data_IF_452418641084
#
_entry.id   IF_452418641084
#
_cell.length_a   1.000
_cell.length_b   1.000
_cell.length_c   1.000
_cell.angle_alpha   90.00
_cell.angle_beta   90.00
_cell.angle_gamma   90.00
#
_symmetry.space_group_name_H-M   'P 1'
#
loop_
_entity.id
_entity.type
_entity.pdbx_description
1 polymer ?
#
# COMPACT_ATOMS: atom_id res chain seq x y z
N UNK A 1 -17.62 9.77 13.45
CA UNK A 1 -16.26 10.82 12.77
C UNK A 1 -15.89 10.06 13.79
N UNK A 2 -15.48 9.85 14.83
CA UNK A 2 -14.51 9.15 15.70
C UNK A 2 -13.62 8.31 15.49
N UNK A 3 -14.59 7.51 14.96
CA UNK A 3 -13.54 6.20 14.10
C UNK A 3 -12.38 6.69 12.79
N UNK A 4 -12.79 7.37 12.14
CA UNK A 4 -11.78 7.72 11.43
C UNK A 4 -10.62 8.81 11.93
N UNK A 5 -10.61 9.17 13.28
CA UNK A 5 -9.71 9.86 14.02
C UNK A 5 -8.91 8.72 14.68
N UNK A 6 -9.70 7.67 15.07
CA UNK A 6 -8.37 6.47 15.67
C UNK A 6 -7.54 5.50 14.50
N UNK A 7 -7.93 5.68 13.16
CA UNK A 7 -7.23 5.48 11.94
C UNK A 7 -6.20 5.83 11.76
N UNK A 8 -6.22 7.61 11.92
CA UNK A 8 -5.16 8.24 11.57
C UNK A 8 -4.14 8.19 13.04
N UNK A 9 -4.83 8.52 14.00
CA UNK A 9 -4.09 8.05 14.97
C UNK A 9 -2.93 6.79 15.28
N UNK A 10 -3.70 5.74 14.67
CA UNK A 10 -2.79 4.90 15.24
C UNK A 10 -1.93 4.39 13.63
N UNK A 11 -2.15 5.38 12.29
CA UNK A 11 -1.29 5.41 11.91
C UNK A 11 0.01 6.32 11.76
N UNK A 12 -0.29 6.98 12.31
CA UNK A 12 0.45 8.54 12.76
C UNK A 12 1.35 7.38 13.85
N UNK A 13 1.25 7.21 14.60
CA UNK A 13 1.78 6.12 15.99
C UNK A 13 2.82 5.28 15.13
N UNK A 14 2.10 3.93 14.26
CA UNK A 14 2.45 3.24 13.38
C UNK A 14 4.03 3.83 12.49
N UNK A 15 3.60 4.90 12.06
CA UNK A 15 4.51 5.24 10.99
C UNK A 15 5.90 6.11 11.68
N UNK A 16 5.58 6.61 12.65
CA UNK A 16 6.35 6.88 13.78
C UNK A 16 7.35 6.12 14.65
N UNK A 17 6.69 4.61 15.00
CA UNK A 17 7.08 3.86 15.24
C UNK A 17 8.52 3.30 14.44
N UNK A 18 7.80 2.83 13.40
CA UNK A 18 8.75 2.10 12.16
C UNK A 18 9.80 3.28 11.61
N UNK A 19 9.52 4.88 11.41
CA UNK A 19 10.65 5.43 11.32
C UNK A 19 11.37 5.67 12.82
N UNK A 20 11.33 5.85 14.13
CA UNK A 20 12.04 5.71 14.84
C UNK A 20 12.98 4.15 15.13
N UNK A 21 11.93 3.29 14.57
CA UNK A 21 13.53 2.04 14.67
C UNK A 21 14.53 1.84 13.78
N UNK A 22 13.86 2.46 12.33
CA UNK A 22 14.76 2.67 11.35
C UNK A 22 15.62 3.79 11.74
N UNK A 23 15.41 4.45 12.16
CA UNK A 23 16.13 5.47 12.43
C UNK A 23 17.46 5.51 13.56
N UNK A 24 17.31 4.89 14.26
CA UNK A 24 17.96 4.20 15.53
C UNK A 24 19.24 3.85 14.86
N UNK A 25 18.62 2.48 14.11
CA UNK A 25 19.54 1.13 13.20
C UNK A 25 20.58 1.78 12.30
N UNK A 26 20.00 3.11 11.55
CA UNK A 26 20.38 3.57 9.71
C UNK A 26 21.61 3.77 9.98
N UNK A 27 22.43 4.14 11.13
CA UNK A 27 23.73 4.33 11.70
C UNK A 27 24.71 3.33 11.29
N UNK A 28 24.55 2.46 12.41
CA UNK A 28 25.17 1.16 13.06
C UNK A 28 25.13 0.15 11.25
N UNK A 29 23.94 -0.12 10.71
CA UNK A 29 23.46 -0.67 9.59
C UNK A 29 24.36 -0.04 8.42
N UNK A 30 24.53 0.96 8.26
CA UNK A 30 25.52 1.93 7.20
C UNK A 30 26.61 1.71 7.44
N UNK A 31 27.53 1.38 8.62
CA UNK A 31 28.58 1.26 9.05
C UNK A 31 29.06 -0.03 8.57
N UNK A 32 28.44 -1.00 9.35
CA UNK A 32 28.61 -2.46 8.96
C UNK A 32 28.22 -3.31 7.13
N UNK A 33 27.60 -2.22 6.82
CA UNK A 33 27.39 -2.77 5.32
C UNK A 33 28.61 -2.25 4.73
N UNK A 34 29.24 -0.87 4.62
CA UNK A 34 30.63 -0.50 4.02
C UNK A 34 31.44 -1.47 4.60
N UNK A 35 31.62 -2.11 5.96
CA UNK A 35 32.71 -2.42 5.87
C UNK A 35 32.97 -4.16 5.32
N UNK A 36 31.71 -4.28 5.19
CA UNK A 36 31.25 -6.35 4.63
C UNK A 36 31.25 -5.42 3.30
N UNK A 37 31.44 -4.65 2.71
CA UNK A 37 31.28 -4.25 1.21
C UNK A 37 32.76 -4.31 1.07
N UNK A 38 33.61 -3.92 1.94
CA UNK A 38 35.08 -3.33 2.15
C UNK A 38 35.47 -4.75 2.02
N UNK A 39 35.63 -5.54 2.63
CA UNK A 39 35.74 -7.37 3.01
C UNK A 39 35.29 -7.71 1.39
N UNK A 40 34.71 -7.36 1.34
CA UNK A 40 33.42 -8.24 -0.02
C UNK A 40 34.63 -8.24 -1.34
N UNK A 41 35.19 -6.84 -1.42
CA UNK A 41 35.95 -6.17 -2.66
C UNK A 41 37.05 -6.51 -2.46
N UNK A 42 38.13 -6.42 -1.06
CA UNK A 42 39.37 -7.08 -1.20
C UNK A 42 39.49 -8.19 -1.47
N UNK A 43 38.70 -8.87 -0.44
CA UNK A 43 38.97 -10.60 -0.98
C UNK A 43 38.96 -10.80 -2.37
N UNK A 44 37.96 -10.77 -3.42
CA UNK A 44 37.48 -10.59 -4.47
C UNK A 44 38.93 -10.08 -5.26
N UNK A 45 39.37 -8.94 -4.93
CA UNK A 45 40.65 -8.72 -5.48
C UNK A 45 41.75 -9.40 -5.25
N UNK A 46 41.81 -9.85 -3.75
CA UNK A 46 43.24 -10.67 -3.58
C UNK A 46 42.89 -12.44 -3.87
N UNK A 47 41.91 -13.06 -4.22
CA UNK A 47 41.64 -14.03 -4.54
C UNK A 47 41.83 -14.17 -6.54
N UNK A 48 41.62 -12.97 -6.93
CA UNK A 48 42.13 -12.63 -8.43
C UNK A 48 43.10 -12.53 -8.90
N UNK A 49 43.89 -11.87 -7.86
CA UNK A 49 45.26 -11.41 -7.77
C UNK A 49 46.29 -12.89 -7.77
N UNK A 50 45.86 -14.25 -7.36
CA UNK A 50 46.39 -15.23 -6.82
C UNK A 50 46.23 -16.63 -8.04
N UNK A 51 44.94 -16.29 -8.99
CA UNK A 51 44.51 -16.58 -10.02
C UNK A 51 45.54 -16.38 -11.41
N UNK A 52 46.21 -15.39 -11.84
CA UNK A 52 47.09 -15.21 -12.36
C UNK A 52 45.94 -14.54 -13.75
N UNK A 53 44.87 -14.59 -13.67
CA UNK A 53 43.81 -14.71 -14.94
C UNK A 53 44.42 -13.15 -15.26
N UNK A 54 44.26 -12.82 -16.99
CA UNK A 54 44.67 -11.79 -17.24
C UNK A 54 43.65 -10.07 -17.53
N UNK A 55 42.53 -10.63 -16.47
CA UNK A 55 41.32 -9.46 -17.07
C UNK A 55 40.93 -9.08 -14.93
N UNK A 56 41.77 -8.75 -14.44
CA UNK A 56 41.85 -8.64 -12.86
C UNK A 56 40.97 -7.19 -12.73
N UNK A 57 41.51 -6.51 -13.24
CA UNK A 57 40.76 -4.98 -13.78
C UNK A 57 39.29 -4.86 -14.22
N UNK A 58 39.17 -5.61 -14.92
CA UNK A 58 37.77 -5.14 -15.73
C UNK A 58 36.73 -6.25 -14.74
N UNK A 59 37.26 -7.04 -13.62
CA UNK A 59 36.20 -7.74 -12.95
C UNK A 59 36.45 -6.48 -11.67
N UNK A 60 36.83 -6.68 -11.20
CA UNK A 60 37.11 -5.21 -10.07
C UNK A 60 35.98 -4.39 -10.53
N UNK A 61 36.19 -3.87 -11.68
CA UNK A 61 35.11 -2.41 -12.10
C UNK A 61 33.79 -2.91 -12.01
N UNK A 62 33.49 -4.47 -12.49
CA UNK A 62 32.18 -4.69 -12.97
C UNK A 62 31.58 -4.72 -11.21
N UNK A 63 32.29 -5.46 -10.49
CA UNK A 63 31.95 -5.74 -9.19
C UNK A 63 31.70 -4.67 -8.73
N UNK A 64 32.88 -3.45 -8.54
CA UNK A 64 32.28 -2.49 -7.90
C UNK A 64 31.21 -1.53 -8.30
N UNK A 65 30.97 -1.71 -9.43
CA UNK A 65 30.00 -1.01 -10.19
C UNK A 65 28.47 -1.80 -9.16
N UNK A 66 28.77 -2.89 -9.22
CA UNK A 66 27.45 -3.71 -9.17
C UNK A 66 27.06 -3.59 -7.62
N UNK A 67 27.67 -3.93 -6.30
CA UNK A 67 27.84 -3.64 -5.47
C UNK A 67 27.35 -2.12 -4.66
N UNK A 68 28.47 -0.96 -5.67
CA UNK A 68 28.39 0.38 -5.43
C UNK A 68 27.12 0.69 -5.68
N UNK A 69 26.39 0.42 -6.97
CA UNK A 69 25.09 0.79 -6.82
C UNK A 69 23.92 0.04 -5.82
N UNK A 70 24.71 -0.98 -5.50
CA UNK A 70 23.27 -1.83 -4.46
C UNK A 70 23.18 -0.74 -3.48
N UNK A 71 24.70 -1.03 -2.96
CA UNK A 71 25.00 0.46 -1.35
C UNK A 71 24.51 1.47 -1.54
N UNK A 72 24.17 2.54 -2.42
CA UNK A 72 23.81 3.81 -3.15
C UNK A 72 22.36 3.12 -3.35
N UNK A 73 21.80 2.27 -3.43
CA UNK A 73 20.39 1.74 -3.10
C UNK A 73 19.73 2.11 -1.74
N UNK A 74 20.51 1.15 -1.09
CA UNK A 74 20.33 0.99 0.26
C UNK A 74 20.81 2.23 1.14
N UNK A 75 21.70 2.43 0.74
CA UNK A 75 21.97 4.16 1.44
C UNK A 75 20.67 5.29 1.38
N UNK A 76 20.33 5.77 -0.11
CA UNK A 76 19.64 6.50 -0.37
C UNK A 76 18.09 5.81 -0.78
N UNK A 77 17.68 4.77 0.35
CA UNK A 77 16.39 3.82 -0.03
C UNK A 77 15.10 5.02 0.20
N UNK A 78 15.19 5.12 1.46
CA UNK A 78 13.77 6.16 1.69
C UNK A 78 13.66 7.68 0.81
N UNK A 79 14.59 8.16 0.38
CA UNK A 79 14.87 9.87 -0.52
C UNK A 79 14.26 8.54 -1.78
N UNK A 80 14.50 7.94 -2.24
CA UNK A 80 14.31 6.94 -3.94
C UNK A 80 12.62 6.47 -3.46
N UNK A 81 12.20 6.12 -2.30
CA UNK A 81 10.74 5.52 -2.02
C UNK A 81 10.03 6.83 -2.43
N UNK A 82 10.57 8.08 -1.68
CA UNK A 82 9.62 9.03 -1.46
C UNK A 82 9.49 9.34 -3.10
N UNK A 83 10.33 9.36 -3.57
CA UNK A 83 10.23 10.15 -5.00
C UNK A 83 9.75 9.32 -6.31
N UNK A 84 9.58 7.92 -5.87
CA UNK A 84 8.69 7.27 -6.76
C UNK A 84 7.74 6.84 -6.08
N UNK A 85 6.64 7.25 -4.43
CA UNK A 85 5.61 7.18 -4.44
C UNK A 85 5.07 8.80 -4.68
N UNK A 86 5.41 9.97 -4.87
CA UNK A 86 5.47 11.44 -5.29
C UNK A 86 4.67 11.02 -6.64
N UNK A 87 5.88 10.32 -7.75
CA UNK A 87 5.27 10.54 -9.00
C UNK A 87 4.27 9.38 -9.06
N UNK A 88 4.20 8.26 -8.37
CA UNK A 88 2.89 7.40 -8.54
C UNK A 88 1.29 8.07 -7.75
N UNK A 89 1.49 8.80 -7.18
CA UNK A 89 0.55 9.81 -6.67
C UNK A 89 0.29 11.12 -7.37
N UNK A 90 0.81 11.68 -8.08
CA UNK A 90 0.90 12.54 -9.30
C UNK A 90 0.04 12.37 -10.36
N UNK A 91 0.64 10.92 -10.96
CA UNK A 91 -0.08 9.84 -11.90
C UNK A 91 -1.83 9.88 -11.40
N UNK A 92 -1.40 9.22 -10.62
CA UNK A 92 -2.64 8.78 -10.01
C UNK A 92 -3.57 9.67 -9.70
N UNK A 93 -3.56 11.08 -9.52
CA UNK A 93 -4.12 12.17 -9.50
C UNK A 93 -4.70 12.79 -10.67
N UNK A 94 -4.05 12.98 -11.81
CA UNK A 94 -3.80 13.02 -13.28
C UNK A 94 -4.70 12.18 -13.56
N UNK A 95 -4.89 10.97 -13.63
CA UNK A 95 -6.12 9.59 -14.43
C UNK A 95 -6.88 9.74 -13.58
N UNK A 96 -7.06 9.84 -11.85
CA UNK A 96 -8.23 10.04 -11.09
C UNK A 96 -9.43 10.79 -11.31
N UNK A 97 -9.15 12.22 -12.17
CA UNK A 97 -10.05 13.13 -12.58
C UNK A 97 -10.88 14.03 -11.14
N UNK A 98 -10.16 13.30 -10.12
CA UNK A 98 -10.37 13.94 -8.71
C UNK A 98 -9.32 15.30 -8.10
N UNK A 99 -10.37 15.85 -7.37
CA UNK A 99 -9.82 17.79 -6.76
C UNK A 99 -8.66 17.18 -5.20
N UNK A 100 -8.01 16.10 -5.52
CA UNK A 100 -7.37 15.05 -4.40
C UNK A 100 -6.28 15.76 -4.54
N UNK A 101 -5.17 16.13 -3.22
CA UNK A 101 -3.62 16.17 -3.23
C UNK A 101 -3.06 15.14 -3.09
N UNK A 102 -1.71 14.93 -3.17
CA UNK A 102 -0.82 13.68 -2.99
C UNK A 102 -0.81 13.84 -1.42
N UNK A 103 -0.63 14.66 -0.51
CA UNK A 103 -0.75 14.74 0.77
C UNK A 103 -1.71 14.41 1.06
N UNK A 104 -3.23 14.33 0.57
CA UNK A 104 -4.57 13.93 1.06
C UNK A 104 -4.37 12.07 0.76
N UNK A 105 -3.25 11.57 -0.16
CA UNK A 105 -3.51 10.37 -0.50
C UNK A 105 -2.45 9.29 0.85
N UNK A 106 -1.74 10.26 1.33
CA UNK A 106 -1.45 9.76 2.68
C UNK A 106 -1.88 9.76 3.84
N UNK A 107 -3.27 10.56 3.69
CA UNK A 107 -4.53 10.51 4.84
C UNK A 107 -5.12 9.52 4.80
N UNK A 108 -5.39 8.55 5.04
CA UNK A 108 -5.86 7.33 4.93
C UNK A 108 -7.60 7.26 5.55
N UNK A 109 -7.65 8.15 6.69
CA UNK A 109 -8.75 8.78 6.93
C UNK A 109 -9.97 9.92 5.94
N UNK A 110 -9.02 10.46 5.45
CA UNK A 110 -10.00 11.60 4.52
C UNK A 110 -9.95 10.34 3.14
N UNK A 111 -9.12 9.82 2.31
CA UNK A 111 -9.21 8.51 1.53
C UNK A 111 -10.61 7.97 2.17
N UNK A 112 -10.67 7.11 3.61
CA UNK A 112 -11.72 6.29 3.89
C UNK A 112 -13.23 7.02 3.62
N UNK A 113 -12.89 8.63 4.03
CA UNK A 113 -13.84 9.08 4.38
C UNK A 113 -14.33 9.40 2.54
N UNK A 114 -13.70 9.60 2.11
CA UNK A 114 -14.70 9.48 0.15
C UNK A 114 -15.03 9.11 -0.06
N UNK A 115 -14.34 7.37 0.30
CA UNK A 115 -14.51 6.11 -0.44
C UNK A 115 -16.06 5.97 0.48
N UNK A 116 -16.06 6.11 1.42
CA UNK A 116 -17.59 5.85 2.22
C UNK A 116 -18.67 6.80 1.57
N UNK A 117 -18.31 8.02 1.26
CA UNK A 117 -19.37 8.94 0.70
C UNK A 117 -19.27 8.81 -0.78
N UNK A 118 -18.76 7.92 -1.59
CA UNK A 118 -18.53 7.12 -3.18
C UNK A 118 -19.76 5.95 -2.64
N UNK A 119 -19.51 4.95 -1.58
CA UNK A 119 -20.22 3.97 -1.07
C UNK A 119 -21.70 3.90 -0.63
N UNK A 120 -21.94 5.20 -0.02
CA UNK A 120 -23.24 5.69 0.48
C UNK A 120 -24.39 5.76 0.33
N UNK A 121 -24.40 5.94 -1.58
CA UNK A 121 -25.69 5.53 -2.30
C UNK A 121 -25.87 4.33 -2.03
N UNK A 122 -24.68 3.24 -2.93
CA UNK A 122 -25.27 1.90 -2.89
C UNK A 122 -25.30 1.35 -1.60
N UNK A 123 -24.67 1.53 -0.09
CA UNK A 123 -25.25 1.04 1.02
C UNK A 123 -26.76 1.88 1.03
N UNK A 124 -27.08 2.66 0.71
CA UNK A 124 -28.89 3.31 0.53
C UNK A 124 -30.15 2.57 -0.37
N UNK A 125 -28.92 2.14 -1.43
CA UNK A 125 -30.08 0.94 -2.15
C UNK A 125 -30.00 -0.36 -1.59
N UNK A 126 -28.82 -0.62 -1.18
CA UNK A 126 -28.78 -2.15 -0.60
C UNK A 126 -29.45 -1.98 0.80
N UNK A 127 -29.43 -0.90 1.57
CA UNK A 127 -30.44 -0.59 2.88
C UNK A 127 -31.71 -0.62 2.69
N UNK A 128 -32.58 0.18 1.29
CA UNK A 128 -33.81 0.20 0.89
C UNK A 128 -34.13 -1.82 0.27
N UNK A 129 -33.52 -2.60 -0.20
CA UNK A 129 -33.76 -3.63 -1.02
C UNK A 129 -33.42 -4.54 1.15
N UNK A 130 -33.12 -4.56 1.78
CA UNK A 130 -32.59 -5.37 3.06
C UNK A 130 -33.55 -4.95 4.29
N UNK A 131 -34.49 -3.41 3.89
CA UNK A 131 -35.10 -3.10 4.85
C UNK A 131 -36.52 -4.04 5.37
N UNK A 132 -36.61 -4.32 6.48
CA UNK A 132 -37.85 -5.04 7.33
C UNK A 132 -38.92 -4.83 6.67
N UNK A 133 -39.44 -3.56 6.08
CA UNK A 133 -40.66 -3.66 5.33
C UNK A 133 -41.02 -4.20 4.10
N UNK A 134 -39.62 -4.16 2.67
CA UNK A 134 -39.95 -5.50 1.78
C UNK A 134 -39.95 -6.41 2.04
N UNK A 135 -39.41 -7.12 3.81
CA UNK A 135 -39.76 -8.61 3.68
C UNK A 135 -40.93 -8.96 4.28
N UNK A 136 -41.93 -7.40 4.73
CA UNK A 136 -43.40 -7.89 4.74
C UNK A 136 -44.01 -7.28 4.19
N UNK A 137 -43.88 -6.48 3.37
CA UNK A 137 -44.15 -6.04 2.10
C UNK A 137 -44.75 -7.54 0.99
N UNK A 138 -43.99 -8.03 0.91
CA UNK A 138 -43.21 -9.26 0.26
C UNK A 138 -44.31 -10.27 0.72
N UNK A 139 -44.41 -10.70 2.02
CA UNK A 139 -45.07 -11.65 2.97
C UNK A 139 -46.48 -11.20 2.93
N UNK A 140 -47.01 -9.92 3.40
CA UNK A 140 -48.27 -9.45 2.97
C UNK A 140 -49.30 -9.84 1.43
N UNK A 141 -48.33 -9.76 0.61
CA UNK A 141 -48.93 -10.14 -0.99
C UNK A 141 -48.63 -11.92 -1.60
N UNK A 142 -48.14 -11.93 -0.61
CA UNK A 142 -47.71 -13.75 -0.60
C UNK A 142 -48.95 -14.38 0.11
N UNK A 143 -49.78 -13.99 1.50
CA UNK A 143 -50.45 -14.00 2.42
C UNK A 143 -51.80 -13.76 1.81
N UNK A 144 -52.03 -12.66 1.26
CA UNK A 144 -53.50 -12.09 0.70
C UNK A 144 -53.55 -12.64 -0.98
N UNK A 145 -52.85 -13.14 -1.83
CA UNK A 145 -52.42 -13.97 -2.88
C UNK A 145 -52.99 -15.80 -2.67
N UNK A 146 -53.13 -16.20 -1.74
CA UNK A 146 -53.28 -17.36 -0.81
C UNK A 146 -55.26 -17.52 -0.45
N UNK A 147 -55.47 -16.25 -0.66
CA UNK A 147 -56.90 -16.05 -0.51
C UNK A 147 -58.03 -16.50 -1.81
N UNK A 148 -57.36 -15.80 -3.00
CA UNK A 148 -57.97 -15.55 -3.99
C UNK A 148 -57.73 -17.17 -4.92
N UNK A 149 -57.05 -18.44 -4.83
CA UNK A 149 -57.16 -19.41 -5.26
C UNK A 149 -57.83 -20.66 -5.02
N UNK A 150 -58.89 -20.19 -4.18
CA UNK A 150 -60.05 -21.07 -3.45
C UNK A 150 -61.43 -21.29 -4.22
N UNK A 151 -61.73 -20.34 -5.08
CA UNK A 151 -62.99 -19.90 -5.39
C UNK A 151 -63.46 -19.77 -7.04
N UNK A 152 -62.20 -20.82 -7.58
CA UNK A 152 -62.65 -20.66 -8.94
C UNK A 152 -62.40 -21.93 -9.29
N UNK A 153 -63.31 -23.51 -8.79
CA UNK A 153 -63.49 -24.23 -9.28
C UNK A 153 -64.81 -24.64 -8.87
N UNK A 154 -65.65 -24.17 -9.17
CA UNK A 154 -67.35 -25.06 -9.63
C UNK A 154 -68.27 -23.94 -10.35
N UNK A 155 -68.24 -23.62 -11.76
CA UNK A 155 -69.55 -23.61 -12.78
C UNK A 155 -69.12 -23.04 -13.87
#
# INVERSE_FOLDING_TARGET
MDDLSVIDSFMAAFSHAIDSGFGLLSGDVASLTTILIGIDIALAGLFWSMDGEANILSRLIRKILYVGLFAFFLNNFSSLADIVYRSFAELGLHASANALTADDLLKPGKLAGIGYQAAWPLLKQVSALMGFTSFFDNFLTILDGSRSASAAGSR
#
